data_IF_742453189933
#
_entry.id   IF_742453189933
#
_cell.length_a   1.000
_cell.length_b   1.000
_cell.length_c   1.000
_cell.angle_alpha   90.00
_cell.angle_beta   90.00
_cell.angle_gamma   90.00
#
_symmetry.space_group_name_H-M   'P 1'
#
loop_
_entity.id
_entity.type
_entity.pdbx_description
1 polymer ?
#
# COMPACT_ATOMS: atom_id res chain seq x y z
N UNK A 1 -32.12 1.21 5.11
CA UNK A 1 -30.99 -0.12 5.15
C UNK A 1 -30.43 0.12 6.25
N UNK A 2 -29.88 -0.91 6.67
CA UNK A 2 -29.29 -0.88 7.64
C UNK A 2 -26.92 -0.56 7.34
N UNK A 3 -27.25 -0.32 6.37
CA UNK A 3 -25.46 -0.30 5.44
C UNK A 3 -25.81 1.20 5.77
N UNK A 4 -27.08 2.33 5.09
CA UNK A 4 -27.33 3.37 5.67
C UNK A 4 -26.56 4.06 6.97
N UNK A 5 -27.67 2.80 7.50
CA UNK A 5 -27.52 3.42 9.33
C UNK A 5 -26.73 3.56 9.83
N UNK A 6 -25.47 2.60 9.42
CA UNK A 6 -24.19 1.92 9.87
C UNK A 6 -23.23 3.43 9.61
N UNK A 7 -22.88 3.68 8.09
CA UNK A 7 -22.52 4.66 7.52
C UNK A 7 -22.49 6.10 8.49
N UNK A 8 -23.91 6.53 8.88
CA UNK A 8 -24.40 7.69 9.22
C UNK A 8 -23.72 7.73 11.05
N UNK A 9 -24.17 6.38 11.40
CA UNK A 9 -23.18 6.69 12.68
C UNK A 9 -22.18 6.64 12.56
N UNK A 10 -20.88 5.80 11.57
CA UNK A 10 -19.83 6.23 11.30
C UNK A 10 -19.43 7.62 11.24
N UNK A 11 -20.30 8.93 10.95
CA UNK A 11 -19.92 10.25 10.28
C UNK A 11 -20.49 10.95 11.84
N UNK A 12 -21.46 10.46 12.37
CA UNK A 12 -21.85 10.65 13.86
C UNK A 12 -20.67 10.61 14.50
N UNK A 13 -20.03 9.71 14.49
CA UNK A 13 -18.89 9.65 15.80
C UNK A 13 -17.51 10.35 15.06
N UNK A 14 -17.38 10.70 14.11
CA UNK A 14 -16.68 11.94 13.83
C UNK A 14 -15.43 11.41 12.53
N UNK A 15 -16.08 10.18 12.33
CA UNK A 15 -15.31 9.27 10.63
C UNK A 15 -15.66 10.15 9.31
N UNK A 16 -14.84 10.75 9.18
CA UNK A 16 -15.73 11.47 7.47
C UNK A 16 -15.99 10.25 6.34
N UNK A 17 -16.72 10.63 5.24
CA UNK A 17 -16.90 9.76 4.72
C UNK A 17 -15.43 9.52 3.51
N UNK A 18 -15.44 8.12 3.08
CA UNK A 18 -14.48 8.01 2.30
C UNK A 18 -14.38 8.40 0.98
N UNK A 19 -13.28 9.46 0.45
CA UNK A 19 -13.63 10.26 -1.12
C UNK A 19 -13.54 8.68 -1.74
N UNK A 20 -13.17 8.22 -1.82
CA UNK A 20 -13.14 7.24 -2.87
C UNK A 20 -14.14 5.81 -2.68
N UNK A 21 -15.42 6.65 -2.19
CA UNK A 21 -16.09 5.45 -2.48
C UNK A 21 -16.23 4.38 -1.73
N UNK A 22 -15.29 3.72 -0.72
CA UNK A 22 -15.11 2.61 -0.46
C UNK A 22 -15.45 2.52 1.00
N UNK A 23 -16.59 2.13 0.93
CA UNK A 23 -17.54 2.22 1.97
C UNK A 23 -19.05 1.27 1.93
N UNK A 24 -19.58 0.63 3.01
CA UNK A 24 -20.57 -0.10 2.87
C UNK A 24 -22.36 1.01 2.30
N UNK A 25 -22.32 2.12 2.60
CA UNK A 25 -22.99 2.51 1.79
C UNK A 25 -22.93 2.31 0.28
N UNK A 26 -22.15 2.20 -0.47
CA UNK A 26 -22.19 1.81 -2.03
C UNK A 26 -21.72 0.80 -2.14
N UNK A 27 -23.06 0.21 -3.23
CA UNK A 27 -23.65 -1.05 -3.56
C UNK A 27 -22.10 -1.79 -4.07
N UNK A 28 -21.53 -1.30 -4.93
CA UNK A 28 -19.93 -1.91 -5.45
C UNK A 28 -19.04 -2.50 -4.30
N UNK A 29 -19.60 -2.35 -3.03
CA UNK A 29 -18.74 -2.73 -1.54
C UNK A 29 -19.34 -3.62 -1.26
N UNK A 30 -20.54 -3.78 -1.68
CA UNK A 30 -21.90 -5.01 -0.67
C UNK A 30 -21.88 -6.35 -2.28
N UNK A 31 -21.92 -7.14 -1.19
CA UNK A 31 -22.31 -8.19 -2.28
C UNK A 31 -22.66 -9.91 -1.87
N UNK A 32 -22.86 -10.52 -2.39
CA UNK A 32 -22.96 -12.57 -1.80
C UNK A 32 -21.48 -12.70 -2.29
N UNK A 33 -20.80 -13.75 -1.62
CA UNK A 33 -19.50 -14.45 -1.72
C UNK A 33 -19.30 -14.86 -3.53
N UNK A 34 -20.03 -15.37 -4.45
CA UNK A 34 -20.40 -15.28 -5.72
C UNK A 34 -19.91 -13.79 -5.98
N UNK A 35 -20.78 -12.87 -6.18
CA UNK A 35 -21.06 -11.16 -6.66
C UNK A 35 -19.16 -11.30 -6.48
N UNK A 36 -18.65 -11.24 -4.82
CA UNK A 36 -17.60 -11.02 -4.52
C UNK A 36 -16.25 -11.33 -5.65
N UNK A 37 -16.55 -12.90 -5.34
CA UNK A 37 -15.76 -14.11 -6.39
C UNK A 37 -15.64 -13.30 -7.48
N UNK A 38 -16.48 -12.95 -8.47
CA UNK A 38 -16.70 -12.79 -9.86
C UNK A 38 -15.71 -11.21 -9.51
N UNK A 39 -15.66 -10.31 -8.67
CA UNK A 39 -15.34 -9.31 -9.01
C UNK A 39 -13.58 -9.27 -8.42
N UNK A 40 -13.23 -10.07 -7.73
CA UNK A 40 -11.74 -10.24 -7.50
C UNK A 40 -11.28 -10.75 -8.44
N UNK A 41 -11.88 -11.83 -9.45
CA UNK A 41 -11.45 -12.61 -10.79
C UNK A 41 -11.43 -11.68 -11.69
N UNK A 42 -12.71 -10.66 -11.66
CA UNK A 42 -12.59 -9.86 -12.83
C UNK A 42 -11.00 -8.68 -12.49
N UNK A 43 -10.99 -7.91 -11.52
CA UNK A 43 -10.07 -7.01 -10.98
C UNK A 43 -8.30 -7.58 -11.53
N UNK A 44 -8.64 -9.15 -11.19
CA UNK A 44 -7.08 -9.53 -11.40
C UNK A 44 -7.01 -9.78 -13.13
N UNK A 45 -7.42 -10.29 -13.31
CA UNK A 45 -7.51 -11.16 -15.26
C UNK A 45 -7.92 -9.58 -15.98
N UNK A 46 -9.14 -9.10 -15.85
CA UNK A 46 -9.39 -8.33 -16.97
C UNK A 46 -9.22 -6.59 -16.01
N UNK A 47 -7.82 -6.04 -15.49
CA UNK A 47 -7.84 -4.62 -15.38
C UNK A 47 -8.65 -3.78 -15.62
N UNK A 48 -9.48 -2.79 -15.37
CA UNK A 48 -9.77 -1.84 -16.35
C UNK A 48 -9.95 -0.40 -14.87
N UNK A 49 -9.87 0.47 -15.10
CA UNK A 49 -9.82 1.53 -14.71
C UNK A 49 -8.81 1.71 -13.21
N UNK A 50 -9.67 1.66 -11.94
CA UNK A 50 -9.13 1.40 -10.81
C UNK A 50 -9.29 -0.03 -10.09
N UNK A 51 -9.77 -1.38 -10.85
CA UNK A 51 -9.43 -2.67 -10.84
C UNK A 51 -8.24 -3.04 -9.48
N UNK A 52 -7.10 -2.50 -10.16
CA UNK A 52 -6.08 -3.39 -9.23
C UNK A 52 -5.80 -2.33 -8.27
N UNK A 53 -6.19 -1.36 -7.75
CA UNK A 53 -6.22 -0.65 -6.66
C UNK A 53 -7.49 -1.40 -5.51
N UNK A 54 -8.43 -1.38 -6.15
CA UNK A 54 -9.71 -2.28 -5.34
C UNK A 54 -9.12 -3.91 -5.01
N UNK A 55 -8.31 -4.35 -6.15
CA UNK A 55 -7.64 -5.45 -5.60
C UNK A 55 -6.82 -5.17 -4.68
N UNK A 56 -5.96 -4.86 -4.43
CA UNK A 56 -5.18 -4.08 -3.46
C UNK A 56 -5.52 -3.82 -2.48
N UNK A 57 -6.66 -3.06 -1.95
CA UNK A 57 -7.42 -2.89 -1.14
C UNK A 57 -8.55 -4.20 -0.34
N UNK A 58 -8.89 -4.80 -1.15
CA UNK A 58 -9.25 -6.45 -0.67
C UNK A 58 -8.27 -7.08 -0.09
N UNK A 59 -7.09 -7.02 -0.80
CA UNK A 59 -6.11 -7.82 -0.07
C UNK A 59 -5.71 -7.83 1.41
N UNK A 60 -6.13 -6.62 1.75
CA UNK A 60 -5.86 -6.23 3.32
C UNK A 60 -6.99 -6.36 3.47
N UNK A 61 -8.41 -6.76 3.43
CA UNK A 61 -9.45 -6.35 4.29
C UNK A 61 -9.59 -7.75 5.70
N UNK A 62 -10.17 -7.85 6.33
CA UNK A 62 -10.16 -8.66 7.42
C UNK A 62 -11.54 -8.52 8.07
N UNK A 63 -12.13 -9.39 8.45
CA UNK A 63 -13.35 -9.88 9.28
C UNK A 63 -13.37 -9.15 10.78
N UNK A 64 -14.43 -7.69 10.68
CA UNK A 64 -14.81 -7.18 11.85
C UNK A 64 -15.93 -7.51 12.39
N UNK A 65 -17.03 -8.26 11.62
CA UNK A 65 -18.32 -8.77 12.23
C UNK A 65 -18.85 -9.79 11.68
N UNK A 66 -19.24 -10.91 12.30
CA UNK A 66 -20.38 -12.05 11.30
C UNK A 66 -19.55 -12.96 10.86
N UNK A 67 -19.48 -13.61 9.54
CA UNK A 67 -19.22 -14.91 9.66
C UNK A 67 -17.63 -14.74 8.82
N UNK A 68 -16.64 -14.94 9.56
CA UNK A 68 -15.45 -14.84 8.68
C UNK A 68 -14.68 -15.93 7.38
N UNK A 69 -15.41 -16.99 7.43
CA UNK A 69 -15.29 -18.00 6.82
C UNK A 69 -15.75 -16.94 5.01
N UNK A 70 -17.06 -16.28 5.11
CA UNK A 70 -17.55 -15.69 3.94
C UNK A 70 -16.84 -14.80 3.27
N UNK A 71 -15.28 -14.18 3.99
CA UNK A 71 -14.37 -13.69 3.35
C UNK A 71 -13.29 -14.53 3.04
N UNK A 72 -12.89 -15.29 3.65
CA UNK A 72 -11.69 -16.69 3.37
C UNK A 72 -12.26 -17.42 2.28
N UNK A 73 -13.34 -17.70 1.63
CA UNK A 73 -13.78 -18.66 0.96
C UNK A 73 -13.19 -17.90 -0.64
N UNK A 74 -14.02 -16.19 -0.57
CA UNK A 74 -12.97 -15.09 -1.54
C UNK A 74 -11.96 -14.98 -1.76
N UNK A 75 -11.09 -15.55 -0.24
CA UNK A 75 -9.62 -14.96 -0.34
C UNK A 75 -8.72 -15.89 -1.09
N UNK A 76 -9.63 -17.19 -0.46
CA UNK A 76 -8.72 -18.83 -1.18
C UNK A 76 -8.99 -18.66 -2.65
N UNK A 77 -10.38 -18.42 -3.36
CA UNK A 77 -10.59 -18.31 -4.68
C UNK A 77 -9.47 -17.35 -5.27
N UNK A 78 -9.48 -15.89 -4.93
CA UNK A 78 -8.23 -15.53 -5.33
C UNK A 78 -7.23 -15.48 -5.26
N UNK A 79 -6.42 -16.15 -4.49
CA UNK A 79 -5.12 -17.07 -4.19
C UNK A 79 -4.96 -18.10 -5.03
N UNK A 80 -5.78 -18.99 -5.65
CA UNK A 80 -5.95 -19.74 -6.38
C UNK A 80 -5.22 -18.82 -7.95
N UNK A 81 -6.28 -18.59 -8.20
CA UNK A 81 -6.15 -17.44 -9.62
C UNK A 81 -4.86 -16.65 -9.91
N UNK A 82 -4.76 -16.26 -8.54
CA UNK A 82 -3.35 -15.17 -8.72
C UNK A 82 -2.17 -15.96 -9.23
N UNK A 83 -1.79 -16.94 -8.40
CA UNK A 83 -0.61 -18.32 -8.27
C UNK A 83 -0.78 -19.15 -9.31
N UNK A 84 -1.20 -19.19 -10.51
CA UNK A 84 -1.52 -19.96 -11.29
C UNK A 84 -1.00 -18.98 -12.53
N UNK A 85 -0.79 -17.77 -12.40
CA UNK A 85 -0.05 -17.07 -13.34
C UNK A 85 0.82 -15.98 -12.77
N UNK A 86 2.32 -15.63 -13.44
CA UNK A 86 3.43 -14.78 -13.07
C UNK A 86 2.99 -13.71 -13.17
N UNK A 87 2.57 -13.49 -14.82
CA UNK A 87 2.18 -11.97 -15.44
C UNK A 87 0.73 -11.26 -15.29
N UNK A 88 0.44 -11.94 -14.10
CA UNK A 88 -0.98 -11.37 -13.40
C UNK A 88 0.03 -10.84 -12.42
N UNK A 89 0.57 -11.19 -11.46
CA UNK A 89 1.14 -11.02 -10.58
C UNK A 89 2.38 -9.99 -10.92
N UNK A 90 3.07 -9.56 -12.04
CA UNK A 90 4.13 -9.34 -12.29
C UNK A 90 3.14 -7.44 -12.64
N UNK A 91 1.71 -7.58 -13.97
CA UNK A 91 1.38 -6.47 -13.22
C UNK A 91 0.53 -5.81 -12.16
N UNK A 92 -0.11 -6.78 -11.48
CA UNK A 92 -0.23 -5.49 -10.12
C UNK A 92 1.38 -5.36 -9.05
N UNK A 93 1.96 -6.11 -9.35
CA UNK A 93 3.57 -5.07 -8.99
C UNK A 93 3.71 -4.33 -9.41
N UNK A 94 3.93 -3.91 -11.04
CA UNK A 94 4.08 -2.75 -11.73
C UNK A 94 3.62 -1.39 -11.18
N UNK A 95 2.28 -1.67 -9.96
CA UNK A 95 2.26 -0.39 -10.03
C UNK A 95 3.15 0.71 -8.61
N UNK A 96 4.42 -0.43 -8.32
CA UNK A 96 5.13 0.13 -7.60
C UNK A 96 6.17 1.16 -8.41
N UNK A 97 5.76 1.35 -9.54
CA UNK A 97 6.83 2.60 -10.24
C UNK A 97 5.71 3.68 -10.87
N UNK A 98 4.67 3.36 -10.73
CA UNK A 98 3.45 4.61 -11.02
C UNK A 98 3.74 5.54 -10.31
N UNK A 99 4.49 6.26 -9.48
CA UNK A 99 4.57 7.67 -8.66
C UNK A 99 6.21 7.76 -9.23
N UNK A 100 6.83 7.62 -10.49
CA UNK A 100 7.97 8.03 -10.99
C UNK A 100 9.29 7.37 -10.36
N UNK A 101 10.31 7.72 -11.39
CA UNK A 101 12.16 7.01 -10.59
C UNK A 101 12.44 8.23 -9.64
N UNK A 102 12.94 7.33 -8.45
CA UNK A 102 13.47 7.78 -7.54
C UNK A 102 14.11 9.47 -7.65
N UNK A 103 14.63 9.31 -8.89
CA UNK A 103 15.55 10.92 -9.38
C UNK A 103 15.18 12.07 -9.11
N UNK A 104 14.21 11.90 -9.22
CA UNK A 104 13.98 14.13 -9.00
C UNK A 104 13.74 14.20 -7.73
N UNK A 105 13.12 13.10 -6.94
CA UNK A 105 13.44 13.53 -4.85
C UNK A 105 14.56 13.41 -4.58
N UNK A 106 15.65 12.25 -4.92
CA UNK A 106 16.85 12.57 -4.63
C UNK A 106 17.71 13.31 -4.89
N UNK A 107 17.22 14.12 -5.74
CA UNK A 107 18.08 15.66 -6.11
C UNK A 107 17.62 16.48 -5.34
N UNK A 108 16.41 16.43 -4.96
CA UNK A 108 15.49 17.32 -3.57
C UNK A 108 16.42 16.88 -2.28
N UNK A 109 16.10 15.65 -2.33
CA UNK A 109 17.49 15.60 -0.74
C UNK A 109 18.72 16.29 -0.78
N UNK A 110 19.29 15.98 -1.75
CA UNK A 110 20.73 16.35 -1.74
C UNK A 110 20.72 17.93 -1.93
N UNK A 111 19.66 18.73 -2.21
CA UNK A 111 20.12 20.20 -2.60
C UNK A 111 20.23 20.44 -3.86
N UNK A 112 20.33 19.37 -4.80
CA UNK A 112 20.78 19.60 -6.66
C UNK A 112 19.69 19.88 -7.36
N UNK A 113 18.50 20.08 -6.41
CA UNK A 113 16.93 20.20 -7.38
C UNK A 113 15.93 20.94 -6.98
N UNK A 114 14.97 21.21 -7.46
CA UNK A 114 14.12 22.06 -7.14
C UNK A 114 13.57 21.93 -5.84
N UNK A 115 13.67 23.35 -4.93
CA UNK A 115 13.21 23.10 -3.48
C UNK A 115 12.03 22.77 -3.76
N UNK A 116 11.84 22.31 -2.44
CA UNK A 116 10.10 21.94 -2.32
C UNK A 116 9.56 20.51 -1.51
N UNK A 117 8.47 20.53 -0.51
CA UNK A 117 7.78 19.27 -0.34
C UNK A 117 7.72 17.96 -1.05
N UNK A 118 8.14 16.58 -0.26
CA UNK A 118 8.11 15.63 -0.89
C UNK A 118 7.03 14.97 0.08
N UNK A 119 6.58 14.34 -1.41
CA UNK A 119 5.12 13.24 -1.05
C UNK A 119 6.03 11.99 -0.76
N UNK A 120 6.15 11.86 0.56
CA UNK A 120 6.65 10.80 1.46
C UNK A 120 5.57 9.03 0.88
N UNK A 121 4.21 9.75 0.87
CA UNK A 121 3.15 8.51 0.55
C UNK A 121 3.96 7.67 -0.71
N UNK A 122 3.94 8.76 -1.99
CA UNK A 122 4.42 8.03 -3.03
C UNK A 122 5.60 7.38 -3.19
N UNK A 123 6.57 8.47 -2.49
CA UNK A 123 8.24 8.63 -2.41
C UNK A 123 8.33 6.98 -2.35
N UNK A 124 7.87 6.59 -0.66
CA UNK A 124 8.19 5.48 -0.04
C UNK A 124 7.28 4.44 0.42
N UNK A 125 6.41 5.36 1.02
CA UNK A 125 5.13 4.33 1.79
C UNK A 125 4.64 3.48 0.68
N UNK A 126 4.02 3.79 -0.24
CA UNK A 126 3.11 3.31 -1.49
C UNK A 126 4.09 2.05 -1.45
N UNK A 127 5.30 2.11 -2.22
CA UNK A 127 6.33 1.16 -2.53
C UNK A 127 6.70 0.05 -1.78
N UNK A 128 6.85 0.31 -0.39
CA UNK A 128 6.98 -0.57 0.45
C UNK A 128 5.42 -1.14 1.04
N UNK A 129 4.55 -0.91 1.20
CA UNK A 129 3.42 -1.48 1.53
C UNK A 129 2.89 -2.34 -0.32
N UNK A 130 2.43 -1.76 -0.89
CA UNK A 130 2.54 -2.21 -2.43
C UNK A 130 3.35 -3.65 -2.76
N UNK A 131 4.64 -3.28 -3.12
CA UNK A 131 5.81 -4.24 -3.06
C UNK A 131 5.75 -5.36 -2.08
N UNK A 132 5.67 -4.95 -0.49
CA UNK A 132 4.89 -6.33 0.64
C UNK A 132 4.59 -7.00 0.02
N UNK A 133 2.85 -6.70 -0.67
CA UNK A 133 1.35 -7.10 -0.72
C UNK A 133 1.77 -7.73 -2.15
N UNK A 134 2.60 -7.49 -3.20
CA UNK A 134 2.34 -7.81 -4.15
C UNK A 134 3.34 -9.13 -4.23
N UNK A 135 4.58 -9.29 -3.56
CA UNK A 135 5.39 -10.31 -2.71
C UNK A 135 4.35 -11.50 -2.13
N UNK A 136 3.80 -11.12 -0.59
CA UNK A 136 2.80 -11.66 -0.07
C UNK A 136 1.88 -12.45 -0.78
N UNK A 137 1.29 -12.05 -2.06
CA UNK A 137 0.43 -12.11 -3.21
C UNK A 137 0.81 -13.61 -3.72
N UNK A 138 1.96 -13.04 -4.41
CA UNK A 138 3.21 -15.01 -5.50
C UNK A 138 3.31 -15.42 -4.02
N UNK A 139 3.36 -15.46 -2.55
CA UNK A 139 3.80 -16.32 -1.82
C UNK A 139 2.31 -16.85 -0.95
N UNK A 140 1.31 -16.81 -1.38
CA UNK A 140 0.21 -17.43 -1.10
C UNK A 140 0.37 -16.67 0.54
N UNK A 141 0.91 -15.40 1.22
CA UNK A 141 0.68 -15.17 2.82
C UNK A 141 -0.55 -14.81 2.63
N UNK A 142 -1.12 -14.84 3.98
CA UNK A 142 -2.67 -14.28 4.54
C UNK A 142 -2.63 -13.37 5.19
N UNK A 143 -1.57 -13.22 5.57
CA UNK A 143 -1.60 -11.58 6.65
C UNK A 143 -1.43 -10.27 6.20
N UNK A 144 -2.32 -9.48 6.64
CA UNK A 144 -3.44 -8.41 5.99
C UNK A 144 -2.20 -7.11 6.41
N UNK A 145 -1.35 -7.03 7.66
CA UNK A 145 -0.37 -6.20 7.62
C UNK A 145 0.82 -6.47 6.99
N UNK A 146 1.47 -5.11 7.16
CA UNK A 146 2.64 -5.03 6.26
C UNK A 146 3.60 -5.56 6.76
N UNK A 147 3.99 -5.10 8.35
CA UNK A 147 4.82 -5.91 8.95
C UNK A 147 4.66 -7.33 9.47
N UNK A 148 3.53 -8.17 9.50
CA UNK A 148 3.54 -9.55 9.11
C UNK A 148 3.71 -9.97 7.91
N UNK A 149 3.40 -9.52 6.77
CA UNK A 149 4.11 -10.03 5.44
C UNK A 149 5.38 -10.27 5.78
N UNK A 150 5.66 -8.88 5.97
CA UNK A 150 7.63 -9.19 5.52
C UNK A 150 8.16 -9.83 7.04
N UNK A 151 7.73 -10.25 7.90
CA UNK A 151 8.14 -11.39 8.60
C UNK A 151 8.09 -12.82 8.16
N UNK A 152 6.87 -12.93 7.69
CA UNK A 152 6.19 -14.22 6.68
C UNK A 152 7.63 -14.28 5.63
N UNK A 153 7.87 -12.93 4.85
CA UNK A 153 8.42 -13.09 3.51
C UNK A 153 9.98 -13.35 3.95
N UNK A 154 10.15 -13.06 5.37
CA UNK A 154 11.94 -13.13 5.73
C UNK A 154 11.71 -14.71 6.19
N UNK A 155 10.56 -15.33 6.84
CA UNK A 155 11.06 -16.56 7.14
C UNK A 155 10.83 -17.67 5.84
N UNK A 156 9.82 -17.11 4.80
CA UNK A 156 10.48 -18.09 3.45
C UNK A 156 11.57 -18.13 2.87
N UNK A 157 12.65 -17.37 3.30
CA UNK A 157 13.66 -16.65 2.19
C UNK A 157 13.02 -15.83 1.16
N UNK A 158 12.10 -15.39 1.27
CA UNK A 158 11.64 -14.26 -0.75
C UNK A 158 12.08 -12.82 0.01
N UNK A 159 12.25 -12.71 1.08
CA UNK A 159 13.33 -11.45 1.87
C UNK A 159 13.92 -11.63 2.60
N UNK A 160 15.07 -10.92 2.04
CA UNK A 160 16.14 -10.62 3.32
C UNK A 160 16.12 -10.50 4.32
N UNK A 161 16.62 -10.84 5.56
CA UNK A 161 16.48 -10.34 6.75
C UNK A 161 16.70 -9.06 6.96
N UNK A 162 17.80 -8.28 6.83
CA UNK A 162 18.37 -6.83 6.99
C UNK A 162 17.22 -6.11 6.17
N UNK A 163 17.23 -6.69 4.85
CA UNK A 163 16.20 -5.91 3.85
C UNK A 163 15.07 -5.28 4.57
N UNK A 164 14.40 -6.38 5.00
CA UNK A 164 12.91 -6.84 5.91
C UNK A 164 13.22 -6.00 6.97
N UNK A 165 13.74 -5.47 8.29
CA UNK A 165 14.06 -5.14 9.00
C UNK A 165 14.36 -3.41 8.70
N UNK A 166 15.24 -3.14 7.66
CA UNK A 166 15.06 -1.73 7.26
C UNK A 166 13.56 -0.76 6.53
N UNK A 167 13.22 -2.06 5.69
CA UNK A 167 11.81 -1.74 5.53
C UNK A 167 10.22 -1.02 6.57
N UNK A 168 10.73 -2.34 7.52
CA UNK A 168 9.74 -1.82 8.59
C UNK A 168 10.04 -0.91 9.40
N UNK A 169 11.73 -0.67 9.38
CA UNK A 169 11.60 0.80 10.27
C UNK A 169 11.97 1.73 9.33
N UNK A 170 12.22 2.00 7.91
CA UNK A 170 11.92 2.85 7.01
C UNK A 170 10.02 3.71 7.20
N UNK A 171 9.50 1.83 6.92
CA UNK A 171 7.86 2.55 7.23
C UNK A 171 7.47 3.23 8.30
N UNK A 172 7.85 3.26 9.52
CA UNK A 172 7.51 3.29 10.63
C UNK A 172 7.95 4.98 10.51
N UNK A 173 9.27 5.15 10.56
CA UNK A 173 9.69 6.61 9.73
C UNK A 173 9.36 7.41 9.37
N UNK A 174 9.06 6.95 8.12
CA UNK A 174 8.27 7.86 6.59
C UNK A 174 6.92 8.42 7.16
N UNK A 175 5.97 7.58 8.07
CA UNK A 175 4.60 7.10 8.28
C UNK A 175 4.56 8.11 9.83
N UNK A 176 5.64 8.66 10.53
CA UNK A 176 5.93 9.61 11.55
C UNK A 176 6.18 11.07 10.99
N UNK A 177 7.08 10.94 9.73
CA UNK A 177 7.19 12.16 9.44
C UNK A 177 6.29 13.11 8.81
N UNK A 178 5.22 11.79 8.06
CA UNK A 178 4.08 12.58 7.29
C UNK A 178 2.89 12.68 8.48
N UNK A 179 2.84 12.14 9.38
CA UNK A 179 1.51 11.97 10.64
C UNK A 179 2.39 13.65 11.63
N UNK A 180 3.64 14.23 11.58
CA UNK A 180 3.70 15.23 12.29
C UNK A 180 3.79 16.51 10.85
N UNK A 181 3.94 16.30 9.96
CA UNK A 181 3.71 16.99 8.97
C UNK A 181 2.36 17.55 8.59
N UNK A 182 1.22 16.23 9.13
CA UNK A 182 -0.04 16.57 8.76
C UNK A 182 -0.68 17.57 9.81
N UNK A 183 -0.13 17.33 11.14
CA UNK A 183 -0.49 17.23 12.55
C UNK A 183 -0.12 19.69 12.15
N UNK A 184 1.55 19.78 11.53
CA UNK A 184 1.64 20.71 11.94
C UNK A 184 1.21 21.71 10.79
N UNK A 185 0.42 21.22 9.84
CA UNK A 185 -0.64 21.94 8.90
C UNK A 185 -2.10 22.17 9.41
N UNK A 186 -2.48 21.17 10.11
CA UNK A 186 -4.20 21.22 10.67
C UNK A 186 -3.32 22.36 11.83
N UNK A 187 -2.65 22.30 12.80
CA UNK A 187 -2.21 23.63 13.77
C UNK A 187 -2.36 24.87 13.19
N UNK A 188 -1.69 24.67 12.01
CA UNK A 188 -1.96 26.50 10.94
C UNK A 188 -3.21 26.19 10.35
N UNK A 189 -4.12 25.77 10.45
CA UNK A 189 -5.71 25.27 9.43
C UNK A 189 -5.46 25.49 8.03
N UNK A 190 -4.47 24.92 7.73
CA UNK A 190 -4.14 24.36 6.12
C UNK A 190 -4.65 23.04 5.95
N UNK A 191 -4.95 22.56 4.61
CA UNK A 191 -5.10 21.55 3.63
C UNK A 191 -3.98 20.71 4.40
N UNK A 192 -4.75 19.40 5.01
CA UNK A 192 -3.48 18.35 5.39
C UNK A 192 -2.98 17.62 4.17
N UNK A 193 -1.81 17.77 3.48
CA UNK A 193 -1.28 16.81 2.40
C UNK A 193 -0.42 16.05 3.34
N UNK A 194 0.47 16.01 4.13
CA UNK A 194 1.38 15.26 5.17
C UNK A 194 2.61 15.25 4.06
N UNK A 195 2.68 16.21 2.95
CA UNK A 195 4.20 16.47 2.61
C UNK A 195 4.91 16.89 3.23
N UNK A 196 6.50 16.14 3.36
CA UNK A 196 7.16 16.91 3.99
C UNK A 196 8.28 17.68 3.76
N UNK A 197 8.75 19.17 3.99
CA UNK A 197 9.92 19.61 3.30
C UNK A 197 11.14 18.99 4.03
N UNK A 198 12.14 18.58 3.13
CA UNK A 198 13.37 18.26 3.66
C UNK A 198 14.49 19.20 4.06
N UNK A 199 14.11 20.64 3.88
CA UNK A 199 15.05 21.67 5.05
C UNK A 199 14.70 22.54 6.02
N UNK A 200 13.34 21.70 6.06
CA UNK A 200 12.70 21.61 7.36
C UNK A 200 13.02 20.97 8.23
N UNK A 201 13.70 19.61 7.98
CA UNK A 201 14.31 18.69 8.85
C UNK A 201 15.26 18.74 9.61
N UNK A 202 15.61 18.44 11.10
CA UNK A 202 17.24 17.73 11.70
C UNK A 202 17.84 16.97 10.62
N UNK A 203 19.40 17.21 10.79
CA UNK A 203 20.06 16.50 9.72
C UNK A 203 19.90 15.29 10.54
N UNK A 204 19.95 14.87 11.51
CA UNK A 204 19.41 13.29 11.76
C UNK A 204 18.21 12.51 11.01
N UNK A 205 16.91 13.46 10.77
CA UNK A 205 15.95 13.44 10.60
C UNK A 205 16.55 13.43 8.95
N UNK A 206 16.77 13.92 8.53
CA UNK A 206 17.14 13.70 7.00
C UNK A 206 18.23 12.38 6.36
N UNK A 207 19.06 12.41 7.27
CA UNK A 207 20.00 11.13 7.14
C UNK A 207 18.94 9.54 7.08
N UNK A 208 17.97 9.34 8.31
CA UNK A 208 17.42 8.32 8.37
C UNK A 208 16.64 8.28 7.01
N UNK A 209 16.09 9.90 6.47
CA UNK A 209 15.18 9.76 5.25
C UNK A 209 15.82 9.37 4.13
N UNK A 210 17.05 9.49 3.93
CA UNK A 210 18.05 8.96 3.13
C UNK A 210 18.15 7.65 2.99
N UNK A 211 18.18 6.42 3.97
CA UNK A 211 18.44 5.49 4.52
C UNK A 211 17.34 4.66 4.06
N UNK A 212 15.99 4.89 4.52
CA UNK A 212 15.00 4.38 4.43
C UNK A 212 14.43 4.56 2.85
N UNK A 213 14.42 5.52 1.92
CA UNK A 213 14.62 5.69 0.69
C UNK A 213 15.12 4.84 -0.19
N UNK A 214 16.65 4.88 0.14
CA UNK A 214 17.78 3.44 -0.06
C UNK A 214 17.49 2.36 -0.11
N UNK A 215 16.52 1.91 1.17
CA UNK A 215 16.12 0.73 1.56
C UNK A 215 14.87 0.24 0.05
N UNK A 216 14.03 1.73 -0.08
CA UNK A 216 13.22 1.64 -1.21
C UNK A 216 13.71 1.23 -2.14
N UNK A 217 14.34 1.88 -2.90
CA UNK A 217 15.31 1.63 -3.96
C UNK A 217 15.65 0.27 -4.32
N UNK A 218 16.41 0.05 -3.17
CA UNK A 218 16.49 -1.97 -3.37
C UNK A 218 15.94 -3.01 -3.26
N UNK A 219 14.84 -2.08 -2.72
CA UNK A 219 13.64 -3.36 -1.91
C UNK A 219 12.64 -3.43 -4.20
N UNK A 220 12.55 -1.80 -4.46
CA UNK A 220 11.86 -1.82 -6.13
C UNK A 220 12.95 -2.97 -7.20
N UNK A 221 14.41 -2.84 -6.50
CA UNK A 221 15.40 -3.42 -7.41
C UNK A 221 15.40 -5.31 -7.55
N UNK A 222 14.83 -5.51 -6.27
CA UNK A 222 14.58 -6.92 -5.67
C UNK A 222 13.27 -7.38 -6.09
N UNK A 223 12.07 -6.55 -6.55
CA UNK A 223 10.88 -7.01 -7.04
C UNK A 223 11.12 -6.64 -8.08
N UNK A 224 11.63 -6.07 -9.17
CA UNK A 224 11.90 -6.24 -10.42
C UNK A 224 12.74 -7.48 -10.82
N UNK A 225 13.47 -8.12 -9.78
CA UNK A 225 14.19 -8.86 -10.67
C UNK A 225 13.04 -10.46 -10.27
N UNK A 226 12.41 -10.49 -9.05
CA UNK A 226 11.84 -11.47 -8.45
C UNK A 226 10.41 -11.67 -9.34
N UNK A 227 9.80 -10.82 -9.60
CA UNK A 227 8.60 -11.05 -10.13
C UNK A 227 8.36 -10.30 -11.58
N UNK A 228 9.94 -10.54 -12.30
CA UNK A 228 10.19 -10.40 -13.70
C UNK A 228 9.18 -8.88 -13.92
N UNK A 229 9.44 -7.54 -13.36
CA UNK A 229 8.83 -6.61 -14.12
C UNK A 229 9.23 -5.92 -15.20
N UNK A 230 10.65 -6.57 -15.60
CA UNK A 230 11.16 -5.70 -17.00
C UNK A 230 10.74 -6.46 -18.74
N UNK A 231 9.97 -7.68 -18.32
CA UNK A 231 9.40 -8.60 -18.94
C UNK A 231 7.78 -8.42 -19.63
N UNK A 232 7.47 -7.49 -18.81
CA UNK A 232 5.77 -7.57 -18.89
C UNK A 232 5.45 -6.39 -19.58
#
# INVERSE_FOLDING_TARGET
>A
DICERFSEALTCFGYPECKGGIMLRNAAWRGTVSEWSTRVRDWLLQPEGDSLMHLAIFLDAHAVAGDAALLAEVRQRLLQLATDSDPLIARFAMAVDAFGSPAGWWNRLLGLGEEGPVNLKKAGIFPIVHGVRSLALARRVMATGTAERISALVADGTLDAGLGQELLQGLHFLMGLRLQAGLAELALKREVTGNVDPARLSSLERDLLKDALSAVKRFKAVLHHRLRLDVV
#
